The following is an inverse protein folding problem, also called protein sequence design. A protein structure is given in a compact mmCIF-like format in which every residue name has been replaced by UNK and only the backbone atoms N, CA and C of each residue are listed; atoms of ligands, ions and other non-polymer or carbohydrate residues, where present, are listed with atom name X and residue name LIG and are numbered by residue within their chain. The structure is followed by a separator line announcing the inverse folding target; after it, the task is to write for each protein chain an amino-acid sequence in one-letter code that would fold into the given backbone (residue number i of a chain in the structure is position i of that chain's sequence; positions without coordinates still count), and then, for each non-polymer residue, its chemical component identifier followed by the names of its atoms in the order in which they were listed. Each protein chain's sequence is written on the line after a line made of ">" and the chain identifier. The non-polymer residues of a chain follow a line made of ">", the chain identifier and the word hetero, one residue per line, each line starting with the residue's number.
data_IF_759310293068
#
_entry.id   IF_759310293068
#
_cell.length_a   1.000
_cell.length_b   1.000
_cell.length_c   1.000
_cell.angle_alpha   90.00
_cell.angle_beta   90.00
_cell.angle_gamma   90.00
#
_symmetry.space_group_name_H-M   'P 1'
#
loop_
_entity.id
_entity.type
_entity.pdbx_description
1 polymer ?
#
# COMPACT_ATOMS: atom_id res chain seq x y z
N UNK A 1 -65.71 37.83 -28.32
CA UNK A 1 -64.16 37.53 -27.59
C UNK A 1 -63.76 36.35 -27.38
N UNK A 2 -62.99 35.49 -27.64
CA UNK A 2 -62.47 34.38 -27.89
C UNK A 2 -60.80 34.44 -27.08
N UNK A 3 -60.48 34.49 -26.03
CA UNK A 3 -59.14 34.61 -25.70
C UNK A 3 -58.83 32.76 -25.53
N UNK A 4 -57.63 31.87 -26.20
CA UNK A 4 -57.42 30.90 -26.25
C UNK A 4 -56.82 30.48 -24.47
N UNK A 5 -56.77 29.55 -23.88
CA UNK A 5 -56.28 28.97 -22.78
C UNK A 5 -54.49 28.60 -23.17
N UNK A 6 -53.61 29.59 -22.62
CA UNK A 6 -52.08 29.01 -22.99
C UNK A 6 -51.51 27.85 -22.05
N UNK A 7 -51.86 26.38 -22.47
CA UNK A 7 -51.53 25.40 -22.01
C UNK A 7 -49.34 25.86 -21.41
N UNK A 8 -48.70 26.16 -20.63
CA UNK A 8 -47.72 26.35 -20.40
C UNK A 8 -47.21 24.92 -20.18
N UNK A 9 -46.79 23.91 -20.72
CA UNK A 9 -46.06 22.50 -20.61
C UNK A 9 -44.43 23.21 -20.23
N UNK A 10 -44.40 22.74 -18.66
CA UNK A 10 -43.48 22.78 -17.67
C UNK A 10 -42.62 22.14 -18.29
N UNK A 11 -41.53 21.49 -19.23
CA UNK A 11 -40.57 20.75 -19.45
C UNK A 11 -39.71 20.40 -18.09
N UNK A 12 -39.94 19.92 -16.88
CA UNK A 12 -38.86 19.62 -15.87
C UNK A 12 -37.68 18.63 -16.40
N UNK A 13 -36.54 19.60 -17.05
CA UNK A 13 -35.77 18.74 -17.31
C UNK A 13 -35.10 18.07 -16.15
N UNK A 14 -35.11 16.60 -16.17
CA UNK A 14 -34.83 15.99 -14.76
C UNK A 14 -33.21 15.64 -15.73
N UNK A 15 -32.82 16.40 -14.96
CA UNK A 15 -31.21 16.34 -15.16
C UNK A 15 -30.91 14.95 -14.44
N UNK A 16 -30.62 14.13 -15.16
CA UNK A 16 -30.17 13.09 -14.38
C UNK A 16 -28.27 13.50 -13.88
N UNK A 17 -28.58 13.90 -12.64
CA UNK A 17 -27.43 13.95 -11.78
C UNK A 17 -27.37 12.83 -11.38
N UNK A 18 -27.11 11.33 -12.31
CA UNK A 18 -26.51 10.32 -12.16
C UNK A 18 -25.93 10.28 -10.37
N UNK A 19 -26.93 9.92 -8.94
CA UNK A 19 -26.74 9.66 -8.01
C UNK A 19 -25.39 8.80 -7.86
N UNK A 20 -24.72 9.63 -7.26
CA UNK A 20 -23.30 8.40 -6.93
C UNK A 20 -23.59 7.54 -6.50
N UNK A 21 -23.11 6.54 -7.49
CA UNK A 21 -23.63 4.81 -6.52
C UNK A 21 -22.63 4.72 -5.60
N UNK A 22 -23.12 5.39 -4.44
CA UNK A 22 -22.58 4.86 -3.20
C UNK A 22 -22.45 3.05 -3.16
N UNK A 23 -21.32 2.39 -4.05
CA UNK A 23 -21.74 0.68 -3.61
C UNK A 23 -21.49 0.74 -1.63
N UNK A 24 -21.58 -0.01 -1.67
CA UNK A 24 -21.44 -0.80 -0.30
C UNK A 24 -20.23 -0.90 -0.31
N UNK A 25 -19.03 -0.52 0.15
CA UNK A 25 -17.31 -0.94 0.50
C UNK A 25 -17.07 -2.39 0.21
N UNK A 26 -16.72 -3.08 -1.10
CA UNK A 26 -16.46 -4.13 -0.94
C UNK A 26 -15.25 -4.34 0.17
N UNK A 27 -14.86 -5.61 0.83
CA UNK A 27 -13.81 -5.45 1.78
C UNK A 27 -13.50 -6.94 1.08
N UNK A 28 -12.30 -7.36 -0.05
CA UNK A 28 -11.94 -8.37 -0.48
C UNK A 28 -11.55 -9.45 0.58
N UNK A 29 -11.98 -10.56 0.05
CA UNK A 29 -11.66 -11.42 1.11
C UNK A 29 -10.78 -12.49 0.40
N UNK A 30 -9.32 -12.14 1.11
CA UNK A 30 -7.83 -12.42 0.56
C UNK A 30 -7.58 -14.17 1.32
N UNK A 31 -6.89 -15.00 0.93
CA UNK A 31 -6.29 -15.74 1.75
C UNK A 31 -4.93 -15.44 1.29
N UNK A 32 -4.19 -15.44 2.36
CA UNK A 32 -2.51 -15.77 2.45
C UNK A 32 -2.36 -16.81 1.77
N UNK A 33 -1.15 -16.44 1.01
CA UNK A 33 -0.58 -17.96 0.70
C UNK A 33 1.22 -17.84 0.86
N UNK A 34 1.36 -17.73 2.42
CA UNK A 34 2.95 -17.49 2.78
C UNK A 34 3.98 -18.39 1.92
N UNK A 35 3.17 -19.90 1.28
CA UNK A 35 4.43 -20.95 0.41
C UNK A 35 4.49 -20.31 -0.49
N UNK A 36 3.79 -18.99 -1.55
CA UNK A 36 3.49 -18.44 -2.56
C UNK A 36 2.91 -19.71 -3.38
N UNK A 37 1.67 -20.46 -3.27
CA UNK A 37 1.20 -21.67 -3.80
C UNK A 37 0.47 -20.46 -4.78
N UNK A 38 -0.26 -19.72 -4.84
CA UNK A 38 -1.44 -18.95 -4.85
C UNK A 38 -1.41 -17.05 -4.56
N UNK A 39 -2.07 -16.22 -5.81
CA UNK A 39 -2.04 -15.34 -5.02
C UNK A 39 -3.14 -14.42 -5.49
N UNK A 40 -3.86 -14.08 -4.29
CA UNK A 40 -5.10 -13.78 -4.25
C UNK A 40 -4.96 -11.84 -4.51
N UNK A 41 -6.02 -11.62 -4.94
CA UNK A 41 -5.96 -9.98 -5.09
C UNK A 41 -7.09 -9.15 -5.89
N UNK A 42 -7.48 -8.23 -5.44
CA UNK A 42 -8.77 -7.44 -5.34
C UNK A 42 -8.68 -7.37 -7.07
N UNK A 43 -10.24 -7.29 -7.84
CA UNK A 43 -10.47 -6.87 -8.81
C UNK A 43 -10.51 -5.40 -9.01
N UNK A 44 -10.65 -4.79 -7.94
CA UNK A 44 -10.76 -3.64 -8.18
C UNK A 44 -12.68 -3.37 -8.60
N UNK A 45 -13.03 -2.29 -9.08
CA UNK A 45 -14.29 -2.06 -9.61
C UNK A 45 -15.48 -3.35 -9.77
N UNK A 46 -14.83 -4.36 -10.33
CA UNK A 46 -15.75 -5.20 -10.16
C UNK A 46 -16.18 -5.93 -8.80
N UNK A 47 -15.60 -5.53 -7.81
CA UNK A 47 -16.15 -5.75 -6.56
C UNK A 47 -16.02 -7.29 -6.20
N UNK A 48 -14.73 -7.97 -6.22
CA UNK A 48 -14.53 -9.27 -6.29
C UNK A 48 -13.30 -9.49 -6.49
N UNK A 49 -12.36 -10.56 -5.64
CA UNK A 49 -11.53 -11.33 -5.51
C UNK A 49 -11.27 -12.60 -6.56
N UNK A 50 -9.96 -11.76 -7.12
CA UNK A 50 -9.12 -12.85 -8.19
C UNK A 50 -8.05 -13.68 -7.60
N UNK A 51 -7.92 -15.39 -7.83
CA UNK A 51 -6.75 -15.60 -7.36
C UNK A 51 -5.69 -16.27 -8.75
N UNK A 52 -4.42 -16.48 -8.64
CA UNK A 52 -3.51 -16.90 -9.98
C UNK A 52 -2.96 -17.59 -9.33
N UNK A 53 -2.43 -18.64 -9.99
CA UNK A 53 -1.12 -19.63 -9.32
C UNK A 53 0.01 -19.81 -10.85
N UNK A 54 1.09 -19.33 -10.65
CA UNK A 54 2.13 -19.93 -11.68
C UNK A 54 1.87 -20.48 -12.80
N UNK A 55 2.41 -19.99 -14.03
CA UNK A 55 1.47 -20.50 -15.09
C UNK A 55 0.02 -20.61 -15.85
N UNK A 56 -0.78 -19.85 -14.91
CA UNK A 56 -2.24 -19.73 -14.94
C UNK A 56 -2.31 -18.34 -16.10
N UNK A 57 -3.60 -18.58 -17.12
CA UNK A 57 -3.94 -17.14 -17.69
C UNK A 57 -5.31 -17.10 -17.40
N UNK A 58 -5.79 -17.37 -16.50
CA UNK A 58 -7.39 -17.16 -15.97
C UNK A 58 -7.40 -16.98 -14.66
N UNK A 59 -7.86 -15.70 -14.73
CA UNK A 59 -8.01 -15.15 -12.79
C UNK A 59 -9.71 -16.06 -12.85
N UNK A 60 -9.07 -16.89 -11.35
CA UNK A 60 -10.00 -17.63 -10.58
C UNK A 60 -10.71 -16.77 -10.03
N UNK A 61 -12.28 -16.51 -9.80
CA UNK A 61 -13.14 -15.84 -8.79
C UNK A 61 -13.24 -16.67 -7.82
N UNK A 62 -12.92 -15.55 -6.59
CA UNK A 62 -12.81 -16.44 -5.42
C UNK A 62 -14.01 -15.69 -4.59
N UNK A 63 -14.25 -15.09 -4.57
CA UNK A 63 -15.31 -13.95 -4.09
C UNK A 63 -15.88 -13.16 -5.00
N UNK A 64 -17.05 -12.59 -4.62
CA UNK A 64 -17.95 -11.19 -5.63
C UNK A 64 -19.10 -10.63 -4.10
N UNK A 65 -18.40 -9.43 -4.43
CA UNK A 65 -19.43 -8.40 -3.56
C UNK A 65 -20.38 -7.98 -4.29
N UNK A 66 -21.47 -8.49 -2.62
CA UNK A 66 -23.17 -8.37 -3.00
C UNK A 66 -23.20 -6.77 -3.39
N UNK A 67 -24.18 -6.55 -4.50
CA UNK A 67 -24.80 -5.32 -5.35
C UNK A 67 -23.50 -4.79 -6.23
N UNK A 68 -22.32 -5.37 -6.51
CA UNK A 68 -21.48 -4.76 -6.79
C UNK A 68 -21.23 -5.08 -8.57
N UNK A 69 -20.67 -4.31 -9.00
CA UNK A 69 -20.54 -4.36 -10.43
C UNK A 69 -20.01 -6.16 -11.20
N UNK A 70 -19.58 -6.60 -10.50
CA UNK A 70 -19.41 -7.51 -10.84
C UNK A 70 -20.37 -8.75 -10.76
N UNK A 71 -21.21 -8.90 -9.47
CA UNK A 71 -22.48 -9.67 -9.43
C UNK A 71 -23.54 -9.16 -10.45
N UNK A 72 -23.64 -7.68 -10.58
CA UNK A 72 -24.97 -7.53 -11.60
C UNK A 72 -24.84 -7.67 -12.42
N UNK A 73 -23.55 -8.30 -13.31
CA UNK A 73 -23.33 -8.71 -14.76
C UNK A 73 -23.53 -10.26 -14.28
N UNK A 74 -23.55 -10.73 -13.39
CA UNK A 74 -23.51 -12.41 -13.33
C UNK A 74 -22.49 -13.00 -13.15
N UNK A 75 -20.98 -12.23 -12.59
CA UNK A 75 -20.02 -13.00 -12.73
C UNK A 75 -20.57 -13.82 -10.75
N UNK A 76 -19.74 -14.93 -11.36
CA UNK A 76 -19.86 -15.77 -9.99
C UNK A 76 -18.71 -16.38 -9.42
N UNK A 77 -19.02 -16.93 -7.69
CA UNK A 77 -17.41 -17.80 -7.62
C UNK A 77 -17.06 -19.24 -8.16
N UNK A 78 -16.15 -19.48 -8.59
CA UNK A 78 -15.73 -20.43 -9.14
C UNK A 78 -15.45 -20.16 -11.03
N UNK A 79 -15.85 -19.21 -11.44
CA UNK A 79 -15.80 -18.42 -13.18
C UNK A 79 -13.92 -18.40 -13.00
N UNK A 80 -13.57 -18.21 -14.30
CA UNK A 80 -11.97 -17.91 -14.30
C UNK A 80 -12.32 -17.10 -15.63
N UNK A 81 -11.66 -16.24 -15.53
CA UNK A 81 -12.09 -14.80 -16.01
C UNK A 81 -10.71 -15.75 -17.75
N UNK A 82 -10.98 -16.02 -18.29
CA UNK A 82 -10.36 -16.27 -19.87
C UNK A 82 -9.92 -14.58 -20.79
N UNK A 83 -10.70 -13.94 -20.86
CA UNK A 83 -10.12 -12.43 -21.39
C UNK A 83 -10.79 -11.42 -20.93
N UNK A 84 -10.31 -10.70 -21.15
CA UNK A 84 -11.34 -9.14 -20.40
C UNK A 84 -11.01 -7.70 -21.74
N UNK A 85 -11.88 -7.46 -22.25
CA UNK A 85 -11.56 -6.74 -23.35
C UNK A 85 -11.32 -7.15 -24.84
N UNK A 86 -11.23 -8.47 -24.98
CA UNK A 86 -11.32 -9.26 -26.08
C UNK A 86 -9.55 -9.73 -25.81
N UNK A 87 -8.79 -9.13 -25.38
CA UNK A 87 -7.27 -9.55 -25.00
C UNK A 87 -7.70 -11.13 -23.82
N UNK A 88 -6.72 -11.89 -24.57
CA UNK A 88 -6.10 -13.42 -23.73
C UNK A 88 -4.93 -12.82 -23.20
N UNK A 89 -4.51 -13.31 -22.25
CA UNK A 89 -3.63 -12.82 -21.66
C UNK A 89 -2.22 -13.78 -21.59
N UNK A 90 -0.95 -13.34 -21.55
CA UNK A 90 0.46 -14.60 -21.12
C UNK A 90 0.06 -14.74 -19.46
N UNK A 91 0.83 -16.17 -19.20
CA UNK A 91 0.57 -16.40 -18.55
C UNK A 91 0.93 -15.78 -16.93
N UNK A 92 0.58 -15.84 -16.11
CA UNK A 92 0.89 -14.89 -14.95
C UNK A 92 2.03 -15.38 -14.52
N UNK A 93 3.39 -15.05 -14.20
CA UNK A 93 4.29 -15.62 -13.49
C UNK A 93 4.67 -15.05 -12.04
N UNK A 94 5.08 -15.82 -11.02
CA UNK A 94 6.00 -15.41 -9.84
C UNK A 94 7.27 -14.81 -9.89
N UNK A 95 7.86 -14.83 -11.40
CA UNK A 95 9.31 -14.24 -11.45
C UNK A 95 9.24 -13.00 -11.01
N UNK A 96 10.50 -12.85 -10.35
CA UNK A 96 10.41 -10.80 -10.54
C UNK A 96 10.96 -10.32 -11.69
N UNK A 97 11.30 -11.03 -12.44
CA UNK A 97 11.66 -10.86 -13.78
C UNK A 97 10.77 -10.30 -14.88
N UNK A 98 9.52 -10.92 -14.28
CA UNK A 98 8.58 -10.41 -15.33
C UNK A 98 7.76 -9.48 -15.08
N UNK A 99 8.21 -8.31 -14.21
CA UNK A 99 7.33 -7.53 -13.42
C UNK A 99 5.66 -7.53 -13.50
N UNK A 100 4.68 -6.68 -14.42
CA UNK A 100 3.09 -7.22 -13.78
C UNK A 100 2.44 -7.39 -15.01
N UNK A 101 3.59 -8.79 -16.13
CA UNK A 101 2.62 -9.47 -17.14
C UNK A 101 1.84 -10.10 -16.39
N UNK A 102 1.05 -10.61 -17.77
CA UNK A 102 -0.08 -11.50 -17.08
C UNK A 102 -1.36 -11.00 -17.06
N UNK A 103 -2.43 -11.65 -16.34
CA UNK A 103 -3.96 -11.67 -16.53
C UNK A 103 -4.28 -10.20 -16.19
N UNK A 104 -3.85 -9.88 -14.59
CA UNK A 104 -3.59 -8.87 -13.77
C UNK A 104 -3.64 -7.36 -14.36
N UNK A 105 -2.25 -7.31 -15.34
CA UNK A 105 -2.03 -5.97 -16.29
C UNK A 105 -3.14 -6.05 -17.61
N UNK A 106 -4.07 -6.97 -17.90
CA UNK A 106 -4.63 -7.51 -19.02
C UNK A 106 -5.86 -6.78 -18.75
N UNK A 107 -6.24 -7.00 -17.52
CA UNK A 107 -7.41 -6.23 -16.69
C UNK A 107 -7.64 -5.56 -16.29
N UNK A 108 -6.62 -5.02 -16.10
CA UNK A 108 -6.09 -3.70 -15.35
C UNK A 108 -6.49 -2.49 -16.81
N UNK A 109 -5.63 -3.02 -18.23
CA UNK A 109 -5.97 -1.90 -18.94
C UNK A 109 -7.25 -2.42 -19.73
N UNK A 110 -8.21 -3.44 -19.46
CA UNK A 110 -9.29 -3.40 -20.09
C UNK A 110 -10.19 -2.70 -19.25
N UNK A 111 -10.23 -2.49 -18.04
CA UNK A 111 -10.88 -1.76 -17.34
C UNK A 111 -10.43 -0.03 -17.67
N UNK A 112 -9.43 0.22 -17.62
CA UNK A 112 -9.14 1.32 -18.36
C UNK A 112 -10.16 1.58 -19.55
N UNK A 113 -9.49 0.92 -20.40
CA UNK A 113 -10.23 1.44 -21.48
C UNK A 113 -11.83 1.21 -21.88
N UNK A 114 -12.42 0.22 -20.91
CA UNK A 114 -14.02 0.33 -20.49
C UNK A 114 -14.43 1.51 -19.92
N UNK A 115 -13.49 1.68 -18.93
CA UNK A 115 -14.33 2.84 -17.90
C UNK A 115 -14.25 4.78 -18.87
N UNK A 116 -13.72 4.53 -20.26
CA UNK A 116 -13.18 5.58 -21.20
C UNK A 116 -14.52 5.90 -22.09
N UNK A 117 -14.72 4.69 -22.08
CA UNK A 117 -15.78 4.47 -23.68
C UNK A 117 -17.30 4.85 -23.28
N UNK A 118 -18.43 5.26 -24.18
CA UNK A 118 -19.62 5.36 -23.99
C UNK A 118 -20.42 3.88 -25.09
N UNK A 119 -20.92 3.33 -24.25
CA UNK A 119 -21.55 3.69 -23.07
C UNK A 119 -19.96 2.84 -21.86
N UNK A 120 -19.97 3.24 -20.82
CA UNK A 120 -18.61 2.61 -19.81
C UNK A 120 -18.72 0.91 -19.75
N UNK A 121 -18.28 0.15 -20.34
CA UNK A 121 -18.57 -1.37 -20.35
C UNK A 121 -17.72 -1.90 -20.93
N UNK A 122 -17.30 -3.03 -19.81
CA UNK A 122 -16.52 -3.85 -19.97
C UNK A 122 -16.98 -5.06 -20.13
N UNK A 123 -16.55 -5.62 -21.42
CA UNK A 123 -16.66 -6.71 -21.90
C UNK A 123 -15.68 -7.95 -21.33
N UNK A 124 -16.48 -9.27 -20.79
CA UNK A 124 -15.79 -10.01 -19.97
C UNK A 124 -15.95 -11.77 -20.70
N UNK A 125 -14.93 -12.75 -20.63
CA UNK A 125 -15.33 -13.60 -21.07
C UNK A 125 -15.32 -14.74 -19.73
N UNK A 126 -15.73 -15.43 -19.43
CA UNK A 126 -15.31 -16.16 -18.16
C UNK A 126 -15.58 -17.55 -18.39
N UNK A 127 -14.89 -18.68 -17.86
CA UNK A 127 -15.18 -20.18 -18.07
C UNK A 127 -16.15 -20.53 -16.83
N UNK A 128 -17.00 -21.35 -17.43
CA UNK A 128 -17.88 -22.05 -15.89
C UNK A 128 -18.44 -23.27 -16.50
N UNK A 129 -17.43 -24.15 -15.36
CA UNK A 129 -17.15 -25.19 -16.03
C UNK A 129 -16.60 -25.82 -17.01
N UNK A 130 -17.23 -26.08 -18.18
CA UNK A 130 -16.86 -26.60 -19.63
C UNK A 130 -17.57 -25.29 -20.17
N UNK A 131 -18.26 -24.41 -20.15
CA UNK A 131 -19.04 -23.32 -21.17
C UNK A 131 -18.59 -22.19 -20.84
N UNK A 132 -18.44 -21.16 -22.18
CA UNK A 132 -17.95 -19.89 -22.04
C UNK A 132 -19.05 -19.21 -22.19
N UNK A 133 -19.25 -18.24 -21.45
CA UNK A 133 -20.11 -17.37 -20.92
C UNK A 133 -19.53 -15.76 -21.28
N UNK A 134 -20.17 -14.95 -21.28
CA UNK A 134 -19.82 -13.63 -22.07
C UNK A 134 -20.46 -13.00 -21.05
N UNK A 135 -20.02 -12.18 -20.46
CA UNK A 135 -20.21 -10.89 -19.68
C UNK A 135 -20.27 -9.63 -20.44
N UNK A 136 -21.34 -8.48 -19.51
CA UNK A 136 -20.94 -7.55 -19.85
C UNK A 136 -21.25 -6.47 -18.52
N UNK A 137 -20.30 -5.75 -18.24
CA UNK A 137 -20.32 -4.92 -16.89
C UNK A 137 -19.95 -3.45 -16.93
N UNK A 138 -21.57 -3.16 -16.54
CA UNK A 138 -21.39 -1.83 -16.67
C UNK A 138 -20.36 -0.78 -15.36
N UNK A 139 -19.42 0.13 -15.55
CA UNK A 139 -18.59 0.58 -14.84
C UNK A 139 -18.95 2.06 -14.88
N UNK A 140 -18.73 2.90 -13.67
CA UNK A 140 -18.68 4.23 -13.63
C UNK A 140 -17.73 4.53 -15.07
N UNK A 141 -18.76 6.31 -15.64
CA UNK A 141 -17.72 6.94 -16.54
C UNK A 141 -16.72 7.47 -15.82
N UNK A 142 -15.44 7.51 -16.34
CA UNK A 142 -14.17 8.71 -15.53
C UNK A 142 -12.48 7.83 -14.95
N UNK A 143 -11.82 7.76 -15.30
CA UNK A 143 -10.91 7.00 -14.93
C UNK A 143 -10.54 8.05 -13.47
N UNK A 144 -9.78 7.61 -12.61
CA UNK A 144 -9.74 8.16 -11.39
C UNK A 144 -8.31 9.06 -11.85
N UNK A 145 -8.89 10.44 -11.71
CA UNK A 145 -7.40 10.95 -11.58
C UNK A 145 -6.59 11.21 -10.57
N UNK A 146 -5.40 10.97 -11.15
CA UNK A 146 -4.39 11.12 -9.90
C UNK A 146 -4.39 11.87 -8.59
N UNK A 147 -4.72 12.62 -8.94
CA UNK A 147 -5.34 14.03 -8.13
C UNK A 147 -6.17 13.65 -6.90
N UNK A 148 -7.11 12.94 -7.67
CA UNK A 148 -8.38 12.37 -7.10
C UNK A 148 -8.29 11.08 -6.04
N UNK A 149 -7.53 10.75 -6.95
CA UNK A 149 -7.26 9.00 -5.96
C UNK A 149 -6.52 9.38 -4.63
N UNK A 150 -5.57 10.87 -4.69
CA UNK A 150 -4.25 10.57 -3.45
C UNK A 150 -5.34 11.89 -2.39
N UNK A 151 -5.95 12.54 -2.83
CA UNK A 151 -7.36 13.22 -1.94
C UNK A 151 -8.15 12.08 -1.14
N UNK A 152 -9.02 11.22 -2.51
CA UNK A 152 -9.74 10.28 -1.64
C UNK A 152 -8.76 9.37 -0.04
N UNK A 153 -7.64 8.96 -1.26
CA UNK A 153 -7.00 8.42 -0.04
C UNK A 153 -6.68 8.94 1.27
N UNK A 154 -6.32 10.37 1.21
CA UNK A 154 -6.24 11.04 2.54
C UNK A 154 -7.31 11.48 3.69
N UNK A 155 -8.60 11.50 2.80
CA UNK A 155 -9.73 11.57 3.47
C UNK A 155 -9.93 10.46 3.93
N UNK A 156 -9.87 9.21 3.24
CA UNK A 156 -10.06 7.72 4.06
C UNK A 156 -8.92 7.48 5.06
N UNK A 157 -7.92 7.88 5.09
CA UNK A 157 -6.96 7.64 5.82
C UNK A 157 -7.40 8.26 7.60
N UNK A 158 -7.74 9.62 6.97
CA UNK A 158 -8.75 10.87 8.06
C UNK A 158 -10.16 9.91 8.85
N UNK A 159 -10.40 9.27 8.27
CA UNK A 159 -12.26 8.94 8.62
C UNK A 159 -12.06 7.20 8.88
N UNK A 160 -10.77 6.76 8.65
CA UNK A 160 -10.28 5.22 9.71
C UNK A 160 -9.68 5.06 10.66
N UNK A 161 -8.57 6.25 11.18
CA UNK A 161 -8.15 6.77 11.94
C UNK A 161 -9.10 6.42 13.81
N UNK A 162 -8.52 5.54 14.22
CA UNK A 162 -9.02 4.99 15.44
C UNK A 162 -8.86 6.11 16.39
N UNK A 163 -9.79 6.57 17.72
CA UNK A 163 -9.50 7.31 18.30
C UNK A 163 -8.15 7.30 19.30
N UNK A 164 -7.35 6.31 19.44
CA UNK A 164 -6.09 6.28 20.28
C UNK A 164 -5.51 6.84 19.05
N UNK A 165 -5.61 7.06 17.80
CA UNK A 165 -4.46 7.84 16.78
C UNK A 165 -4.12 7.15 15.84
N UNK A 166 -4.18 5.82 16.43
CA UNK A 166 -4.00 4.41 15.56
C UNK A 166 -4.38 3.94 14.04
N UNK A 167 -4.04 3.28 13.21
CA UNK A 167 -4.87 2.51 12.04
C UNK A 167 -4.51 1.06 12.49
N UNK A 168 -5.85 0.14 12.56
CA UNK A 168 -5.66 -1.17 12.33
C UNK A 168 -5.05 -1.58 11.65
N UNK A 169 -4.10 -2.70 11.40
CA UNK A 169 -3.43 -3.33 10.70
C UNK A 169 -4.47 -4.41 10.46
N UNK A 170 -4.36 -4.73 9.16
CA UNK A 170 -4.82 -6.28 8.61
C UNK A 170 -4.17 -7.87 8.94
N UNK A 171 -3.14 -7.39 9.55
CA UNK A 171 -2.24 -8.54 9.97
C UNK A 171 -2.08 -8.43 11.42
N UNK A 172 -1.84 -10.02 12.09
CA UNK A 172 -1.55 -9.54 13.38
C UNK A 172 -0.12 -9.06 13.63
N UNK A 173 0.15 -8.77 14.77
CA UNK A 173 1.56 -8.53 15.62
C UNK A 173 1.78 -7.40 15.80
N UNK A 174 2.94 -6.51 15.83
CA UNK A 174 3.29 -5.38 16.44
C UNK A 174 3.49 -3.97 15.17
N UNK A 175 2.48 -4.41 14.23
CA UNK A 175 2.29 -3.53 13.10
C UNK A 175 1.59 -2.40 12.79
N UNK A 176 0.53 -2.20 14.07
CA UNK A 176 -0.30 -0.68 14.37
C UNK A 176 1.11 0.58 14.49
N UNK A 177 2.23 0.28 14.97
CA UNK A 177 2.95 1.13 15.28
C UNK A 177 3.76 1.79 13.98
N UNK A 178 4.09 1.28 12.99
CA UNK A 178 4.79 1.03 11.75
C UNK A 178 3.68 1.63 11.08
N UNK A 179 2.79 0.55 10.68
CA UNK A 179 1.49 1.28 9.75
C UNK A 179 1.08 2.84 10.03
N UNK A 180 0.89 2.93 11.84
CA UNK A 180 0.35 4.37 11.74
C UNK A 180 1.64 5.34 11.59
N UNK A 181 2.60 4.93 11.06
CA UNK A 181 3.47 5.93 10.73
C UNK A 181 3.62 5.91 9.19
N UNK A 182 3.37 5.26 8.47
CA UNK A 182 3.05 5.26 6.61
C UNK A 182 1.54 5.86 6.73
N UNK A 183 0.33 5.57 7.84
CA UNK A 183 -0.32 6.57 6.95
C UNK A 183 -0.38 7.71 7.73
N UNK A 184 0.77 8.32 8.73
CA UNK A 184 0.65 9.79 8.99
C UNK A 184 1.58 10.19 7.85
N UNK A 185 2.20 9.47 7.24
CA UNK A 185 3.33 10.33 6.45
C UNK A 185 2.47 10.52 5.26
N UNK A 186 1.43 9.65 4.80
CA UNK A 186 0.26 9.82 3.66
C UNK A 186 -0.32 10.99 3.76
N UNK A 187 -0.81 11.17 5.02
CA UNK A 187 -1.37 12.43 5.30
C UNK A 187 -0.72 13.77 5.07
N UNK A 188 0.84 13.59 5.80
CA UNK A 188 1.47 14.40 5.76
C UNK A 188 1.86 15.11 4.26
N UNK A 189 1.67 13.85 3.34
CA UNK A 189 2.16 14.37 1.67
C UNK A 189 1.27 14.55 0.89
N UNK A 190 -0.09 14.84 1.73
CA UNK A 190 -1.80 15.36 1.10
C UNK A 190 -1.61 16.98 1.51
N UNK A 191 -0.34 17.72 1.91
CA UNK A 191 0.29 18.70 2.06
C UNK A 191 -1.44 20.07 2.72
N UNK A 192 -2.23 18.75 3.17
CA UNK A 192 -3.48 19.50 3.69
C UNK A 192 -3.71 20.03 5.27
N UNK A 193 -3.87 20.49 5.73
CA UNK A 193 -3.96 21.39 7.38
C UNK A 193 -4.72 20.80 8.25
N UNK A 194 -5.89 20.37 7.53
CA UNK A 194 -6.71 19.83 8.07
C UNK A 194 -6.37 18.44 8.67
N UNK A 195 -5.27 17.56 7.82
CA UNK A 195 -4.89 16.57 8.80
C UNK A 195 -3.67 16.54 9.88
N UNK A 196 -3.41 18.09 9.93
CA UNK A 196 -2.62 17.92 11.15
C UNK A 196 -2.78 17.89 12.38
N UNK A 197 -3.77 17.29 13.19
CA UNK A 197 -4.32 16.82 14.02
C UNK A 197 -4.75 15.31 14.13
N UNK A 198 -4.85 14.71 12.94
CA UNK A 198 -5.02 13.34 12.75
C UNK A 198 -3.03 12.68 12.92
N UNK A 199 -2.45 13.81 12.36
CA UNK A 199 -0.82 13.60 12.27
C UNK A 199 -0.19 13.22 13.44
N UNK A 200 -0.76 14.56 14.07
CA UNK A 200 -0.23 14.39 15.37
C UNK A 200 -0.66 13.35 16.59
N UNK A 201 -1.75 13.34 16.25
CA UNK A 201 -2.82 11.94 17.10
C UNK A 201 -2.09 10.20 16.78
N UNK A 202 -1.11 10.10 16.11
CA UNK A 202 -0.71 9.00 15.07
C UNK A 202 0.43 9.40 15.80
N UNK A 203 1.55 10.58 16.17
CA UNK A 203 2.59 10.66 16.72
C UNK A 203 2.54 10.31 18.25
N UNK A 204 1.20 10.73 18.95
CA UNK A 204 0.81 10.27 20.19
C UNK A 204 0.96 8.99 20.91
N UNK A 205 0.13 8.39 19.42
CA UNK A 205 0.49 7.17 20.12
C UNK A 205 1.63 6.11 19.41
N UNK A 206 2.16 6.46 18.81
CA UNK A 206 3.72 5.82 18.60
C UNK A 206 4.72 6.02 19.81
N UNK A 207 4.63 7.65 19.95
CA UNK A 207 5.77 7.61 21.13
C UNK A 207 5.06 6.96 22.22
N UNK A 208 4.38 6.63 22.79
CA UNK A 208 3.56 6.37 24.14
C UNK A 208 3.84 4.97 23.83
N UNK A 209 3.48 4.24 22.62
CA UNK A 209 3.55 2.81 22.45
C UNK A 209 4.74 2.17 22.18
N UNK A 210 5.74 2.58 20.99
CA UNK A 210 6.95 2.49 20.95
C UNK A 210 8.23 3.16 21.63
N UNK A 211 7.97 4.61 21.59
CA UNK A 211 9.24 5.46 22.09
C UNK A 211 9.81 5.41 23.19
N UNK A 212 8.56 5.57 23.93
CA UNK A 212 8.55 5.35 25.68
C UNK A 212 9.25 4.29 26.05
N UNK A 213 9.78 2.75 25.83
CA UNK A 213 9.63 1.99 25.63
C UNK A 213 11.50 1.93 25.80
N UNK A 214 12.05 2.75 24.77
CA UNK A 214 13.52 2.90 24.46
C UNK A 214 14.23 2.98 25.34
N UNK A 215 14.96 2.07 26.08
CA UNK A 215 16.07 2.08 27.32
C UNK A 215 17.60 2.37 26.26
N UNK A 216 17.94 3.59 26.22
CA UNK A 216 19.35 3.31 25.54
C UNK A 216 20.59 2.75 26.36
N UNK A 217 20.78 2.50 27.50
CA UNK A 217 21.27 2.09 28.33
C UNK A 217 21.28 0.63 28.23
N UNK A 218 20.54 0.15 27.52
CA UNK A 218 20.06 -1.53 27.29
C UNK A 218 19.13 -1.69 26.02
N UNK A 219 19.93 -1.49 24.93
CA UNK A 219 19.99 -1.11 23.82
C UNK A 219 19.20 -2.75 23.06
N UNK A 220 19.07 -3.86 23.58
CA UNK A 220 18.40 -5.28 23.61
C UNK A 220 16.97 -4.78 23.98
N UNK A 221 16.71 -3.98 24.57
CA UNK A 221 15.04 -3.75 24.94
C UNK A 221 14.77 -2.67 23.96
N UNK A 222 13.05 -2.42 23.93
CA UNK A 222 12.20 -0.97 23.50
C UNK A 222 11.84 -1.78 22.20
N UNK A 223 11.51 -0.97 21.07
CA UNK A 223 10.70 -1.18 19.78
C UNK A 223 11.69 -2.27 19.14
N UNK A 224 10.98 -2.62 17.82
CA UNK A 224 11.79 -3.07 16.75
C UNK A 224 12.48 -2.19 15.82
N UNK A 225 13.45 -2.60 15.24
CA UNK A 225 14.25 -1.57 14.21
C UNK A 225 13.49 -0.67 13.28
N UNK A 226 12.55 -1.75 12.58
CA UNK A 226 11.61 -1.08 11.75
C UNK A 226 10.11 0.06 11.97
N UNK A 227 10.51 -0.09 13.38
CA UNK A 227 9.25 0.82 14.06
C UNK A 227 9.53 2.07 14.50
N UNK A 228 11.34 1.82 15.23
CA UNK A 228 11.99 2.92 15.22
C UNK A 228 12.44 3.97 14.16
N UNK A 229 12.72 3.16 13.17
CA UNK A 229 12.94 4.11 11.60
C UNK A 229 12.10 4.24 10.68
N UNK A 230 10.93 4.07 11.13
CA UNK A 230 9.46 4.16 10.62
C UNK A 230 9.39 5.97 11.56
N UNK A 231 8.79 5.44 12.73
CA UNK A 231 8.54 6.75 13.33
C UNK A 231 10.12 7.64 13.50
N UNK A 232 11.55 7.79 13.14
CA UNK A 232 12.07 8.85 12.62
C UNK A 232 12.01 9.55 11.49
N UNK A 233 11.68 8.60 10.78
CA UNK A 233 11.38 8.99 9.28
C UNK A 233 9.62 9.93 9.39
N UNK A 234 9.04 9.89 10.09
CA UNK A 234 7.72 10.53 10.24
C UNK A 234 8.21 11.64 11.31
N UNK A 235 8.83 11.60 12.22
CA UNK A 235 9.82 12.76 13.36
C UNK A 235 10.08 13.88 12.52
N UNK A 236 10.70 13.33 11.69
CA UNK A 236 11.81 14.36 10.70
C UNK A 236 10.76 14.83 10.07
N UNK A 237 10.28 14.20 8.52
CA UNK A 237 9.47 14.54 7.93
C UNK A 237 8.38 15.81 8.58
N UNK A 238 7.66 15.44 9.19
CA UNK A 238 6.67 16.30 10.39
C UNK A 238 7.44 17.85 11.03
N UNK A 239 9.24 17.22 11.62
CA UNK A 239 9.64 18.56 11.82
C UNK A 239 10.04 19.49 10.43
N UNK A 240 10.33 19.13 9.28
CA UNK A 240 10.65 19.61 8.02
C UNK A 240 10.03 20.23 7.76
N UNK A 241 8.39 19.67 7.44
CA UNK A 241 6.78 19.91 6.59
C UNK A 241 6.88 21.61 7.52
N UNK A 242 6.62 21.40 8.60
CA UNK A 242 5.94 22.13 9.81
C UNK A 242 6.72 22.91 10.14
N UNK A 243 7.95 22.74 10.92
CA UNK A 243 8.93 23.59 11.32
C UNK A 243 8.93 23.39 12.65
N UNK A 244 7.72 22.40 13.58
CA UNK A 244 7.31 22.13 14.50
C UNK A 244 8.59 20.86 15.30
N UNK A 245 9.29 21.57 16.07
CA UNK A 245 9.91 20.97 16.80
C UNK A 245 9.76 20.06 18.51
N UNK A 246 8.03 20.13 18.79
CA UNK A 246 7.76 19.41 20.13
C UNK A 246 7.91 18.02 20.17
N UNK A 247 8.45 17.06 18.83
CA UNK A 247 9.16 15.92 18.64
C UNK A 247 10.73 15.79 18.62
N UNK A 248 11.40 16.94 18.79
CA UNK A 248 12.67 16.67 18.47
C UNK A 248 13.39 15.43 19.49
N UNK A 249 13.17 15.72 21.16
CA UNK A 249 13.38 14.72 21.60
C UNK A 249 13.17 12.77 21.48
N UNK A 250 11.92 13.00 20.85
CA UNK A 250 11.28 11.59 20.18
C UNK A 250 12.10 11.35 18.96
N UNK A 251 12.55 12.46 17.75
CA UNK A 251 13.36 12.09 16.94
C UNK A 251 14.55 11.33 17.20
N UNK A 252 15.45 12.24 18.29
CA UNK A 252 16.38 12.04 18.67
C UNK A 252 17.04 10.19 19.75
N UNK A 253 15.53 10.25 20.54
CA UNK A 253 15.79 8.39 20.70
C UNK A 253 15.93 7.45 20.16
N UNK A 254 15.06 7.93 18.94
CA UNK A 254 14.54 6.63 17.92
C UNK A 254 16.05 6.60 17.02
N UNK A 255 16.60 7.57 16.62
CA UNK A 255 17.68 7.67 15.85
C UNK A 255 19.20 7.02 16.77
N UNK A 256 19.18 7.77 17.94
CA UNK A 256 19.55 7.14 19.31
C UNK A 256 19.83 5.24 19.16
N UNK A 257 18.68 4.82 19.19
CA UNK A 257 18.27 3.50 19.51
C UNK A 257 18.89 2.63 18.28
N UNK A 258 18.72 2.80 17.16
CA UNK A 258 18.98 2.92 15.51
C UNK A 258 20.72 2.68 15.54
N UNK A 259 21.11 3.18 16.20
CA UNK A 259 23.24 3.80 16.37
C UNK A 259 23.17 2.63 17.14
N UNK A 260 22.79 2.75 18.05
CA UNK A 260 23.30 1.51 19.60
C UNK A 260 22.84 0.21 18.76
N UNK A 261 22.18 -0.01 18.12
CA UNK A 261 21.73 -1.55 17.50
C UNK A 261 22.44 -1.75 16.38
N UNK A 262 23.37 -0.83 15.39
CA UNK A 262 24.26 -1.30 14.39
C UNK A 262 25.67 -2.32 14.93
N UNK A 263 25.83 -3.30 14.73
CA UNK A 263 27.05 -4.23 15.30
C UNK A 263 28.34 -3.68 13.88
N UNK A 264 29.21 -4.11 14.76
CA UNK A 264 30.46 -3.96 14.35
C UNK A 264 30.59 -4.02 12.80
N UNK A 265 29.90 -5.20 12.00
CA UNK A 265 29.86 -5.58 10.59
C UNK A 265 28.97 -4.53 10.34
N UNK A 266 28.44 -3.33 11.21
CA UNK A 266 27.29 -2.54 10.09
C UNK A 266 25.77 -3.18 9.97
N UNK A 267 25.68 -4.66 10.65
CA UNK A 267 24.51 -5.21 10.33
C UNK A 267 23.54 -4.59 11.35
N UNK A 268 22.21 -4.99 11.12
CA UNK A 268 21.14 -4.89 11.71
C UNK A 268 20.18 -5.86 12.16
N UNK A 269 19.10 -6.00 12.47
CA UNK A 269 18.44 -7.19 12.64
C UNK A 269 16.91 -6.80 12.95
N UNK A 270 15.89 -6.98 12.87
CA UNK A 270 14.14 -7.11 12.91
C UNK A 270 14.36 -6.13 14.64
N UNK A 271 15.48 -6.83 15.99
CA UNK A 271 15.62 -5.83 17.14
C UNK A 271 17.26 -5.76 17.09
N UNK A 272 17.93 -6.10 18.47
CA UNK A 272 19.34 -6.20 18.27
C UNK A 272 19.86 -7.58 18.35
N UNK A 273 19.20 -8.88 18.09
CA UNK A 273 19.42 -10.05 17.78
C UNK A 273 19.80 -9.99 16.00
N UNK A 274 20.49 -10.95 15.61
CA UNK A 274 20.74 -10.22 14.00
C UNK A 274 20.75 -11.89 13.58
N UNK A 275 19.19 -11.71 12.55
CA UNK A 275 18.86 -13.15 11.95
C UNK A 275 19.76 -13.42 11.08
N UNK A 276 18.85 -14.51 10.37
CA UNK A 276 19.52 -15.46 9.12
C UNK A 276 21.13 -15.67 9.12
N UNK A 277 21.71 -16.47 10.69
CA UNK A 277 23.15 -16.94 10.52
C UNK A 277 24.40 -15.98 10.89
N UNK A 278 23.53 -14.65 11.49
CA UNK A 278 24.23 -13.52 11.31
C UNK A 278 24.03 -12.26 9.98
N UNK A 279 23.09 -12.49 9.01
CA UNK A 279 23.14 -12.09 7.93
C UNK A 279 23.16 -10.71 7.71
N UNK A 280 21.92 -10.73 8.71
CA UNK A 280 21.05 -8.95 9.10
C UNK A 280 20.02 -9.08 8.02
N UNK A 281 19.69 -7.64 8.02
CA UNK A 281 18.36 -7.26 7.40
C UNK A 281 18.80 -6.14 6.35
N UNK A 282 19.20 -5.60 5.04
CA UNK A 282 19.72 -4.79 4.75
C UNK A 282 17.91 -3.67 4.01
N UNK A 283 17.37 -4.02 4.38
CA UNK A 283 15.80 -3.29 4.46
C UNK A 283 15.89 -2.21 5.62
N UNK A 284 16.32 -2.71 6.64
CA UNK A 284 16.70 -2.16 8.20
C UNK A 284 17.73 -1.00 8.07
N UNK A 285 18.76 -1.47 7.58
CA UNK A 285 19.95 -0.63 7.38
C UNK A 285 19.53 0.52 6.12
N UNK A 286 19.02 0.72 5.21
CA UNK A 286 18.42 1.66 4.12
C UNK A 286 17.18 2.25 4.86
N UNK A 287 16.29 1.91 5.87
CA UNK A 287 15.68 2.31 6.73
C UNK A 287 16.30 3.63 7.63
N UNK A 288 17.26 2.95 8.26
CA UNK A 288 18.16 3.73 9.48
C UNK A 288 18.89 4.93 8.79
N UNK A 289 19.30 5.06 7.38
CA UNK A 289 20.20 5.34 6.29
C UNK A 289 19.05 6.91 6.24
N UNK A 290 17.95 6.23 5.40
CA UNK A 290 16.79 7.62 5.36
C UNK A 290 16.41 8.44 6.97
N UNK A 291 16.01 7.78 7.47
CA UNK A 291 16.14 8.35 9.15
C UNK A 291 17.41 8.95 9.58
N UNK A 292 18.12 8.89 9.66
CA UNK A 292 19.32 9.79 10.15
C UNK A 292 19.51 10.78 8.89
N UNK A 293 19.40 10.56 7.49
CA UNK A 293 19.50 11.96 7.04
C UNK A 293 18.62 12.52 7.23
N UNK A 294 17.08 12.42 6.80
CA UNK A 294 16.13 13.73 7.37
C UNK A 294 16.42 14.50 8.70
N UNK A 295 16.86 13.28 9.93
CA UNK A 295 17.33 13.71 11.06
C UNK A 295 18.00 14.50 11.22
N UNK A 296 19.03 14.26 10.51
CA UNK A 296 20.23 15.62 9.84
C UNK A 296 20.10 16.93 9.37
N UNK A 297 19.02 16.54 9.03
CA UNK A 297 18.03 17.99 7.79
C UNK A 297 17.29 19.05 9.18
N UNK A 298 16.86 17.98 10.81
CA UNK A 298 16.30 18.42 11.67
C UNK A 298 17.39 18.89 12.64
N UNK A 299 18.71 19.19 12.47
CA UNK A 299 19.58 18.89 13.60
C UNK A 299 19.64 18.24 14.09
N UNK A 300 19.44 16.87 14.17
CA UNK A 300 20.40 15.68 14.67
C UNK A 300 21.57 15.38 14.30
N UNK A 301 22.89 15.37 15.33
CA UNK A 301 23.95 14.55 15.37
C UNK A 301 24.50 13.38 14.26
N UNK A 302 24.53 13.24 12.92
CA UNK A 302 24.62 11.98 12.59
C UNK A 302 25.91 11.12 13.00
N UNK A 303 26.20 10.12 14.18
CA UNK A 303 27.44 9.41 14.15
C UNK A 303 28.01 9.38 12.89
N UNK A 304 28.77 9.21 12.22
CA UNK A 304 29.49 9.23 11.06
C UNK A 304 29.95 8.42 10.76
N UNK A 305 30.88 7.21 12.25
CA UNK A 305 31.19 6.01 12.38
C UNK A 305 30.24 4.38 12.04
N UNK A 306 29.15 5.14 12.76
CA UNK A 306 27.97 3.86 12.72
C UNK A 306 27.72 4.16 11.12
N UNK A 307 27.45 5.30 10.96
CA UNK A 307 26.74 5.36 9.46
C UNK A 307 27.68 4.77 8.86
N UNK A 308 28.90 5.08 8.38
CA UNK A 308 30.08 4.60 7.21
C UNK A 308 29.82 2.67 7.87
N UNK A 309 29.87 2.30 9.20
CA UNK A 309 29.71 0.64 9.61
C UNK A 309 29.12 0.68 8.65
N UNK A 310 27.66 1.01 9.05
CA UNK A 310 26.21 0.87 8.13
C UNK A 310 26.10 0.78 6.61
N UNK A 311 26.52 1.64 6.06
CA UNK A 311 26.79 1.97 5.05
C UNK A 311 27.29 0.45 3.94
N UNK A 312 28.50 0.33 4.47
CA UNK A 312 29.11 -0.73 4.14
C UNK A 312 28.43 -2.44 3.87
N UNK A 313 27.35 -2.36 4.89
CA UNK A 313 26.67 -3.81 4.81
C UNK A 313 25.19 -3.43 3.70
N UNK A 314 25.07 -2.28 3.14
CA UNK A 314 24.21 -1.71 2.03
C UNK A 314 24.85 -2.15 0.70
N UNK A 315 26.26 -1.12 0.97
CA UNK A 315 26.84 -1.32 -0.43
C UNK A 315 27.36 -3.16 -1.01
N UNK A 316 27.63 -3.29 0.08
CA UNK A 316 28.19 -5.18 0.04
C UNK A 316 26.76 -5.24 -0.54
N UNK A 317 25.34 -5.65 -0.36
CA UNK A 317 24.40 -5.79 -0.55
C UNK A 317 23.57 -5.84 -2.11
N UNK A 318 24.38 -4.80 -3.10
CA UNK A 318 24.11 -4.67 -4.43
C UNK A 318 24.40 -5.66 -5.23
N UNK A 319 24.10 -6.28 -6.14
CA UNK A 319 23.82 -7.12 -7.09
C UNK A 319 24.24 -6.54 -8.36
N UNK A 320 25.46 -6.61 -8.62
CA UNK A 320 26.62 -5.84 -9.56
C UNK A 320 25.81 -5.99 -10.74
N UNK A 321 25.23 -7.20 -11.17
CA UNK A 321 24.17 -7.30 -12.49
C UNK A 321 22.60 -6.62 -12.63
N UNK A 322 22.30 -6.00 -11.88
CA UNK A 322 20.69 -5.42 -11.62
C UNK A 322 20.86 -4.45 -10.94
N UNK A 323 21.56 -3.98 -10.59
CA UNK A 323 21.48 -2.64 -9.59
C UNK A 323 20.83 -3.48 -8.33
N UNK A 324 20.10 -4.02 -8.25
CA UNK A 324 18.92 -4.72 -6.53
C UNK A 324 20.00 -4.51 -5.23
N UNK A 325 19.45 -4.22 -4.34
CA UNK A 325 19.54 -4.70 -3.57
C UNK A 325 19.06 -5.63 -2.58
N UNK A 326 20.11 -7.24 -2.73
CA UNK A 326 19.88 -8.60 -2.20
C UNK A 326 19.45 -7.98 -0.44
N UNK A 327 19.05 -9.44 0.33
CA UNK A 327 18.62 -9.50 1.15
C UNK A 327 19.50 -9.03 2.78
N UNK A 328 20.46 -9.24 2.62
CA UNK A 328 22.52 -8.78 3.21
C UNK A 328 23.26 -9.13 2.33
N UNK A 329 24.08 -8.23 2.28
CA UNK A 329 25.87 -8.68 2.09
C UNK A 329 26.04 -10.08 1.28
N UNK A 330 25.54 -11.29 2.62
CA UNK A 330 25.56 -12.81 1.76
C UNK A 330 24.81 -13.14 1.13
N UNK A 331 23.19 -12.62 0.53
CA UNK A 331 22.64 -12.94 -0.58
C UNK A 331 22.31 -11.80 -1.45
N UNK A 332 23.41 -10.90 -1.93
CA UNK A 332 23.24 -10.16 -3.12
C UNK A 332 22.07 -10.45 -4.29
N UNK A 333 22.09 -11.79 -4.67
CA UNK A 333 21.07 -11.87 -5.64
C UNK A 333 19.62 -12.26 -5.45
N UNK A 334 19.42 -12.48 -4.01
CA UNK A 334 18.63 -12.44 -3.05
C UNK A 334 17.56 -11.03 -2.63
N UNK A 335 16.97 -10.33 -3.58
CA UNK A 335 16.48 -9.24 -3.86
C UNK A 335 15.48 -9.23 -2.35
N UNK A 336 15.29 -8.04 -1.52
CA UNK A 336 14.20 -7.96 -0.78
C UNK A 336 13.00 -7.52 -1.24
N UNK A 337 12.20 -8.63 -1.92
CA UNK A 337 11.55 -7.69 -2.94
C UNK A 337 9.80 -7.29 -1.52
N UNK A 338 9.91 -6.20 -2.14
CA UNK A 338 8.55 -5.88 -0.83
C UNK A 338 6.88 -6.32 -2.01
N UNK A 339 7.35 -6.73 -2.81
CA UNK A 339 5.93 -7.67 -3.39
C UNK A 339 5.68 -8.98 -3.30
N UNK A 340 6.07 -9.26 -2.35
CA UNK A 340 5.42 -10.77 -1.70
C UNK A 340 3.85 -10.04 -0.69
N UNK A 341 3.14 -9.81 -1.84
CA UNK A 341 1.94 -9.25 -1.40
C UNK A 341 0.73 -10.82 -1.53
#
# INVERSE_FOLDING_TARGET
>A
MRYPLLLLLLFASLSSHAADSIFPRYHPKLQNSKRGEHHDFPLGVLSATGRLSDGEREILIMDVGKGGPGEKAGLLVGDRIVSAGGRKSEPFSKSTETGLDGPQTDLAMALIAASAAAPPELSLQVRRGKELVSLRVGLTRGGLKSAGLLAGIADHLHATQQENGCWQPGVGGDADVYMSAFCALSLLAADDRKYLPAIKAAIGFINQKSTASVDLKNPRTGPKNWQAASTAILLAEYQLATGDRSFAKALKTNCDLLAARVTTKGRMGHHFDIPYNGGGLVIINVQAHLAWALAGKCGYEVDQVVWNQSFQEVQASLDEKTGALGYSSRAPRSPDISART
#
